data_IF_443819810615
#
_entry.id   IF_443819810615
#
_cell.length_a   1.000
_cell.length_b   1.000
_cell.length_c   1.000
_cell.angle_alpha   90.00
_cell.angle_beta   90.00
_cell.angle_gamma   90.00
#
_symmetry.space_group_name_H-M   'P 1'
#
loop_
_entity.id
_entity.type
_entity.pdbx_description
1 polymer ?
#
# COMPACT_ATOMS: atom_id res chain seq x y z
N UNK A 1 -13.93 -16.17 13.74
CA UNK A 1 -12.74 -15.24 14.41
C UNK A 1 -12.54 -14.43 13.06
N UNK A 2 -11.74 -14.77 11.80
CA UNK A 2 -11.30 -13.72 10.77
C UNK A 2 -12.27 -13.43 10.23
N UNK A 3 -13.52 -13.77 10.16
CA UNK A 3 -14.91 -12.99 10.05
C UNK A 3 -14.90 -11.33 10.76
N UNK A 4 -14.75 -11.69 11.98
CA UNK A 4 -15.01 -10.24 12.80
C UNK A 4 -13.94 -9.17 12.88
N UNK A 5 -12.80 -9.74 12.40
CA UNK A 5 -11.94 -8.85 12.37
C UNK A 5 -11.37 -8.39 11.30
N UNK A 6 -11.97 -8.92 10.00
CA UNK A 6 -12.14 -8.14 8.87
C UNK A 6 -13.33 -7.34 8.66
N UNK A 7 -14.57 -7.60 9.77
CA UNK A 7 -15.74 -6.47 9.58
C UNK A 7 -14.89 -5.48 10.28
N UNK A 8 -14.10 -5.48 11.10
CA UNK A 8 -13.62 -4.39 11.79
C UNK A 8 -12.86 -3.52 11.11
N UNK A 9 -11.75 -4.17 10.60
CA UNK A 9 -11.13 -3.43 9.59
C UNK A 9 -11.60 -2.79 8.89
N UNK A 10 -12.51 -3.47 7.50
CA UNK A 10 -13.82 -2.84 6.78
C UNK A 10 -14.40 -1.50 7.44
N UNK A 11 -14.81 -1.54 8.66
CA UNK A 11 -15.36 -0.18 9.49
C UNK A 11 -14.47 1.17 9.14
N UNK A 12 -12.89 0.52 9.77
CA UNK A 12 -11.79 1.87 10.38
C UNK A 12 -11.12 1.71 9.25
N UNK A 13 -11.15 1.02 7.61
CA UNK A 13 -10.34 1.88 6.03
C UNK A 13 -11.74 2.76 5.97
N UNK A 14 -13.31 3.07 6.17
CA UNK A 14 -13.84 3.69 5.51
C UNK A 14 -13.96 4.90 6.43
N UNK A 15 -13.41 5.29 7.91
CA UNK A 15 -13.33 6.70 8.16
C UNK A 15 -11.80 7.60 7.78
N UNK A 16 -11.12 7.15 6.99
CA UNK A 16 -10.12 7.76 6.60
C UNK A 16 -10.08 8.55 4.91
N UNK A 17 -9.67 9.91 4.83
CA UNK A 17 -9.94 10.22 3.30
C UNK A 17 -8.60 9.08 2.92
N UNK A 18 -7.28 9.17 3.51
CA UNK A 18 -6.28 8.52 2.99
C UNK A 18 -5.47 7.28 3.97
N UNK A 19 -5.68 6.24 2.91
CA UNK A 19 -5.10 4.90 4.30
C UNK A 19 -3.65 4.50 3.65
N UNK A 20 -2.58 4.56 4.31
CA UNK A 20 -1.38 3.58 4.28
C UNK A 20 -1.44 2.15 4.58
N UNK A 21 -1.43 1.20 3.80
CA UNK A 21 -1.23 0.19 3.81
C UNK A 21 0.32 -0.65 3.75
N UNK A 22 0.58 -1.13 4.73
CA UNK A 22 2.01 -1.86 4.79
C UNK A 22 1.81 -3.48 5.13
N UNK A 23 2.37 -4.07 4.07
CA UNK A 23 2.63 -5.54 4.10
C UNK A 23 3.79 -6.16 4.37
N UNK A 24 3.99 -6.92 4.92
CA UNK A 24 5.68 -7.40 5.28
C UNK A 24 5.37 -9.17 5.16
N UNK A 25 5.58 -9.44 3.82
CA UNK A 25 6.02 -11.25 3.94
C UNK A 25 4.71 -11.61 3.65
N UNK A 26 4.22 -12.82 4.24
CA UNK A 26 2.85 -13.37 4.33
C UNK A 26 1.78 -12.34 4.63
N UNK A 27 2.10 -11.05 5.46
CA UNK A 27 0.92 -10.07 5.43
C UNK A 27 0.64 -9.51 4.95
N UNK A 28 0.86 -9.68 3.40
CA UNK A 28 0.31 -9.38 1.92
C UNK A 28 -1.45 -9.73 2.02
N UNK A 29 -1.57 -11.12 2.40
CA UNK A 29 -2.71 -11.80 2.34
C UNK A 29 -4.03 -11.37 2.28
N UNK A 30 -3.86 -10.59 3.81
CA UNK A 30 -5.41 -9.67 4.21
C UNK A 30 -5.69 -8.44 3.38
N UNK A 31 -4.68 -7.66 3.20
CA UNK A 31 -4.44 -6.41 1.91
C UNK A 31 -4.63 -7.49 0.78
N UNK A 32 -4.52 -8.02 -0.19
CA UNK A 32 -5.73 -8.51 -0.73
C UNK A 32 -6.78 -8.76 -0.81
N UNK A 33 -8.10 -9.30 0.41
CA UNK A 33 -9.10 -8.95 0.45
C UNK A 33 -9.50 -7.56 0.26
N UNK A 34 -8.89 -6.93 0.78
CA UNK A 34 -9.38 -5.52 1.63
C UNK A 34 -9.06 -4.75 0.03
N UNK A 35 -7.72 -4.83 -0.62
CA UNK A 35 -8.20 -4.25 -2.26
C UNK A 35 -9.24 -4.70 -3.04
N UNK A 36 -9.52 -6.32 -3.30
CA UNK A 36 -10.75 -6.66 -3.77
C UNK A 36 -12.16 -5.93 -3.35
N UNK A 37 -12.16 -5.94 -2.07
CA UNK A 37 -13.44 -5.17 -1.80
C UNK A 37 -13.48 -3.83 -1.98
N UNK A 38 -12.91 -2.92 -1.76
CA UNK A 38 -12.04 -1.51 -1.90
C UNK A 38 -12.33 -0.93 -3.28
N UNK A 39 -11.73 -1.86 -4.56
CA UNK A 39 -12.24 -2.08 -5.70
C UNK A 39 -13.69 -2.45 -6.20
N UNK A 40 -13.62 -3.53 -5.79
CA UNK A 40 -15.94 -3.95 -6.00
C UNK A 40 -16.27 -2.54 -5.39
N UNK A 41 -16.57 -1.59 -4.39
CA UNK A 41 -16.88 -0.40 -3.83
C UNK A 41 -16.59 0.47 -5.36
N UNK A 42 -15.48 0.63 -5.38
CA UNK A 42 -15.24 1.76 -6.42
C UNK A 42 -16.05 1.68 -7.60
N UNK A 43 -17.00 0.34 -8.03
CA UNK A 43 -17.30 -0.05 -8.77
C UNK A 43 -18.93 0.58 -8.70
N UNK A 44 -19.60 0.71 -7.26
CA UNK A 44 -20.64 1.14 -6.89
C UNK A 44 -21.08 2.74 -6.80
N UNK A 45 -21.96 3.32 -7.49
CA UNK A 45 -22.29 4.62 -7.61
C UNK A 45 -23.05 5.24 -6.12
N UNK A 46 -23.42 4.22 -5.99
CA UNK A 46 -24.59 4.57 -4.37
C UNK A 46 -23.40 4.57 -3.16
N UNK A 47 -22.62 3.79 -3.69
CA UNK A 47 -21.69 3.44 -2.28
C UNK A 47 -21.01 4.99 -1.69
N UNK A 48 -21.21 5.45 -0.88
CA UNK A 48 -20.69 6.49 0.07
C UNK A 48 -19.23 6.13 0.83
N UNK A 49 -18.25 5.95 0.00
CA UNK A 49 -16.85 6.07 0.57
C UNK A 49 -15.76 7.27 0.48
N UNK A 50 -15.27 7.37 1.97
CA UNK A 50 -15.00 8.67 2.11
C UNK A 50 -13.49 8.39 1.71
N UNK A 51 -12.93 7.32 1.63
CA UNK A 51 -11.82 6.83 0.75
C UNK A 51 -11.31 7.36 -0.12
N UNK A 52 -10.68 8.33 -0.53
CA UNK A 52 -9.84 8.75 -1.90
C UNK A 52 -8.77 8.49 -2.26
N UNK A 53 -7.59 8.00 -1.64
CA UNK A 53 -6.76 7.79 -1.99
C UNK A 53 -5.87 6.39 -1.07
N UNK A 54 -5.38 5.31 -1.64
CA UNK A 54 -4.28 4.53 -1.19
C UNK A 54 -3.06 4.56 -1.69
N UNK A 55 -2.22 4.56 -0.41
CA UNK A 55 -0.54 3.79 -0.75
C UNK A 55 -0.39 2.50 0.27
N UNK A 56 -0.19 1.73 -0.59
CA UNK A 56 0.19 0.28 -0.42
C UNK A 56 1.20 0.23 -0.63
N UNK A 57 2.48 -0.38 0.34
CA UNK A 57 4.26 -0.67 0.30
C UNK A 57 3.64 -2.26 0.74
N UNK A 58 4.15 -2.96 -0.37
CA UNK A 58 4.62 -4.57 -0.30
C UNK A 58 6.59 -4.72 0.21
N UNK A 59 6.45 -5.21 1.31
CA UNK A 59 7.87 -5.32 1.97
C UNK A 59 8.22 -7.00 1.46
N UNK A 60 8.40 -7.45 0.62
CA UNK A 60 8.81 -9.33 0.34
C UNK A 60 10.25 -9.24 0.49
N UNK A 61 10.96 -10.48 0.83
CA UNK A 61 12.08 -10.83 0.15
C UNK A 61 12.15 -11.18 -1.25
N UNK A 62 11.11 -11.83 -2.16
CA UNK A 62 11.31 -11.84 -3.41
C UNK A 62 9.60 -11.76 -3.87
N UNK A 63 9.51 -11.65 -4.91
CA UNK A 63 7.90 -11.84 -5.86
C UNK A 63 7.17 -12.68 -6.50
N UNK A 64 8.31 -13.62 -6.67
CA UNK A 64 7.90 -14.70 -6.95
C UNK A 64 7.08 -16.13 -6.30
N UNK A 65 6.47 -15.93 -5.04
CA UNK A 65 5.66 -16.18 -4.22
C UNK A 65 4.22 -16.02 -4.42
N UNK A 66 4.29 -14.56 -4.67
CA UNK A 66 3.07 -14.01 -5.11
C UNK A 66 2.49 -13.39 -6.18
N UNK A 67 2.89 -13.76 -6.96
CA UNK A 67 2.48 -13.10 -8.95
C UNK A 67 0.88 -13.15 -8.53
N UNK A 68 -0.43 -13.85 -7.42
CA UNK A 68 -1.36 -13.75 -7.83
C UNK A 68 -1.78 -12.38 -7.54
N UNK A 69 -0.77 -11.87 -6.28
CA UNK A 69 -1.23 -10.03 -6.04
C UNK A 69 -0.72 -8.85 -6.80
N UNK A 70 0.33 -9.57 -7.57
CA UNK A 70 0.76 -8.50 -8.68
C UNK A 70 -0.69 -8.91 -9.93
N UNK A 71 -1.23 -9.72 -10.21
CA UNK A 71 -2.31 -9.94 -10.69
C UNK A 71 -3.24 -8.54 -10.43
N UNK A 72 -4.20 -9.25 -8.82
CA UNK A 72 -4.63 -7.85 -8.63
C UNK A 72 -4.23 -6.56 -8.59
N UNK A 73 -3.60 -6.52 -8.43
CA UNK A 73 -2.61 -4.85 -8.63
C UNK A 73 -3.06 -4.31 -10.13
N UNK A 74 -2.58 -5.26 -10.96
CA UNK A 74 -3.00 -5.00 -12.73
C UNK A 74 -4.15 -4.83 -13.41
N UNK A 75 -5.15 -5.74 -12.45
CA UNK A 75 -6.78 -5.35 -12.77
C UNK A 75 -7.18 -4.12 -11.95
N UNK A 76 -6.68 -3.99 -10.92
CA UNK A 76 -7.36 -2.65 -10.10
C UNK A 76 -6.98 -1.48 -10.95
N UNK A 77 -5.31 -1.47 -11.31
CA UNK A 77 -4.74 -0.15 -11.96
C UNK A 77 -5.66 -0.27 -13.44
N UNK A 78 -5.99 -1.36 -13.96
CA UNK A 78 -7.10 -0.94 -15.43
C UNK A 78 -8.33 -0.88 -15.09
N UNK A 79 -8.57 -1.27 -14.10
CA UNK A 79 -9.94 -0.48 -13.52
C UNK A 79 -10.41 0.71 -13.22
N UNK A 80 -8.92 1.15 -12.31
CA UNK A 80 -9.16 2.63 -12.41
C UNK A 80 -8.47 4.06 -13.33
N UNK A 81 -7.96 3.27 -14.34
CA UNK A 81 -7.98 4.04 -15.63
C UNK A 81 -9.00 4.49 -16.41
N UNK A 82 -9.59 2.96 -16.49
CA UNK A 82 -11.01 3.37 -17.71
C UNK A 82 -12.11 4.01 -16.47
N UNK A 83 -12.21 4.40 -15.10
CA UNK A 83 -13.14 5.12 -14.49
C UNK A 83 -12.23 6.55 -14.19
N UNK A 84 -11.27 6.78 -15.13
CA UNK A 84 -10.48 8.47 -15.11
C UNK A 84 -9.89 8.58 -13.55
N UNK A 85 -9.60 7.59 -12.73
CA UNK A 85 -9.41 7.70 -11.43
C UNK A 85 -7.58 7.07 -10.80
N UNK A 86 -6.81 7.39 -11.88
CA UNK A 86 -5.77 6.23 -11.98
C UNK A 86 -5.13 6.72 -10.99
N UNK A 87 -4.91 7.33 -10.08
CA UNK A 87 -4.18 7.93 -8.86
C UNK A 87 -4.98 7.47 -7.54
N UNK A 88 -5.91 6.78 -7.63
CA UNK A 88 -6.37 6.16 -6.42
C UNK A 88 -5.55 5.25 -5.59
N UNK A 89 -4.78 4.40 -6.25
CA UNK A 89 -4.08 3.40 -5.79
C UNK A 89 -2.25 3.57 -6.39
N UNK A 90 -1.55 3.95 -5.17
CA UNK A 90 -0.12 3.87 -5.51
C UNK A 90 0.67 3.20 -4.46
N UNK A 91 0.61 1.50 -5.28
CA UNK A 91 1.67 0.67 -4.85
C UNK A 91 3.46 0.78 -4.70
N UNK A 92 4.23 0.61 -3.84
CA UNK A 92 5.37 0.71 -3.99
C UNK A 92 6.05 -1.06 -3.47
N UNK A 93 6.36 -1.88 -3.91
CA UNK A 93 6.95 -3.42 -3.86
C UNK A 93 8.49 -2.89 -3.67
N UNK A 94 8.61 -3.20 -2.60
CA UNK A 94 10.26 -3.33 -1.51
C UNK A 94 10.66 -4.58 -1.75
N UNK A 95 12.22 -5.43 -2.60
CA UNK A 95 12.22 -6.63 -2.46
C UNK A 95 13.72 -6.81 -1.61
N UNK A 96 14.13 -7.10 -0.69
CA UNK A 96 14.52 -7.08 0.36
C UNK A 96 16.02 -7.91 0.17
N UNK A 97 15.67 -8.70 -0.46
CA UNK A 97 17.01 -9.97 -0.81
C UNK A 97 17.75 -9.15 -1.94
N UNK A 98 17.23 -8.54 -2.53
CA UNK A 98 18.00 -8.23 -3.46
C UNK A 98 17.59 -8.42 -5.18
N UNK A 99 18.74 -8.84 -6.11
CA UNK A 99 18.65 -8.90 -7.26
C UNK A 99 19.44 -10.17 -7.56
N UNK A 100 18.82 -11.30 -8.12
CA UNK A 100 19.62 -12.86 -8.56
C UNK A 100 20.39 -12.31 -10.08
N UNK A 101 20.94 -13.06 -10.77
CA UNK A 101 21.84 -12.59 -11.64
C UNK A 101 20.76 -12.78 -12.70
N UNK A 102 19.88 -13.43 -12.65
CA UNK A 102 18.41 -13.69 -13.89
C UNK A 102 18.09 -12.29 -13.77
N UNK A 103 17.53 -12.09 -12.82
CA UNK A 103 16.62 -10.67 -12.67
C UNK A 103 17.18 -9.50 -13.13
N UNK A 104 18.49 -9.30 -12.67
CA UNK A 104 19.73 -7.83 -12.69
C UNK A 104 19.45 -7.69 -14.41
N UNK A 105 19.54 -9.11 -15.04
CA UNK A 105 20.00 -8.95 -16.39
C UNK A 105 18.72 -8.52 -16.90
N UNK A 106 17.48 -9.14 -16.66
CA UNK A 106 16.38 -8.68 -17.15
C UNK A 106 15.83 -7.25 -16.90
N UNK A 107 16.30 -6.18 -15.86
CA UNK A 107 16.24 -4.86 -15.31
C UNK A 107 17.04 -4.39 -16.49
N UNK A 108 18.12 -4.40 -16.62
CA UNK A 108 18.69 -3.66 -17.42
C UNK A 108 18.55 -3.93 -19.03
N UNK A 109 18.28 -5.41 -19.30
CA UNK A 109 17.23 -5.24 -20.56
C UNK A 109 16.18 -4.40 -20.67
N UNK A 110 15.31 -3.96 -19.71
CA UNK A 110 14.18 -3.53 -19.85
C UNK A 110 13.88 -2.09 -19.23
N UNK A 111 15.44 -1.94 -18.78
CA UNK A 111 15.28 -0.30 -18.17
C UNK A 111 13.99 0.55 -18.43
N UNK A 112 13.68 1.06 -20.48
CA UNK A 112 13.84 1.53 -20.94
C UNK A 112 11.90 1.52 -21.32
N UNK A 113 11.46 0.42 -20.65
CA UNK A 113 10.08 -0.29 -20.52
C UNK A 113 9.24 0.58 -20.13
N UNK A 114 7.66 1.12 -20.28
CA UNK A 114 6.85 1.70 -19.42
C UNK A 114 6.38 0.66 -18.40
N UNK A 115 6.22 -0.93 -18.51
CA UNK A 115 6.55 -1.25 -17.29
C UNK A 115 7.34 -1.92 -16.28
N UNK A 116 7.20 -1.63 -15.35
CA UNK A 116 8.43 -2.14 -13.95
C UNK A 116 8.88 -4.02 -14.95
N UNK A 117 10.03 -3.99 -15.17
CA UNK A 117 11.07 -5.38 -15.39
C UNK A 117 10.51 -6.68 -14.60
N UNK A 118 10.50 -6.37 -13.29
CA UNK A 118 10.63 -7.60 -12.36
C UNK A 118 9.28 -8.09 -12.18
N UNK A 119 7.81 -7.17 -12.21
CA UNK A 119 6.72 -7.48 -11.44
C UNK A 119 5.77 -6.99 -13.13
N UNK A 120 6.13 -6.54 -13.64
CA UNK A 120 5.40 -6.09 -15.23
C UNK A 120 3.97 -5.29 -14.58
N UNK A 121 4.21 -4.70 -13.64
CA UNK A 121 2.64 -3.88 -13.42
C UNK A 121 3.50 -2.51 -13.42
N UNK A 122 2.33 -1.39 -13.35
CA UNK A 122 2.73 -0.19 -14.33
C UNK A 122 3.67 1.09 -12.97
N UNK A 123 3.56 0.27 -11.82
CA UNK A 123 4.26 1.05 -10.60
C UNK A 123 5.56 0.32 -10.03
N UNK A 124 6.87 0.90 -10.20
CA UNK A 124 8.11 0.34 -9.54
C UNK A 124 7.88 -0.20 -8.67
N UNK A 125 9.45 -1.61 -8.80
CA UNK A 125 9.73 -2.36 -7.86
C UNK A 125 11.07 -1.71 -7.23
N UNK A 126 11.27 -1.07 -5.77
CA UNK A 126 12.23 -0.75 -5.35
C UNK A 126 13.05 -1.83 -4.60
N UNK A 127 14.03 -1.90 -4.58
CA UNK A 127 15.00 -2.20 -3.76
C UNK A 127 15.38 -2.51 -2.40
N UNK A 128 15.85 -3.01 -1.55
CA UNK A 128 16.42 -2.74 0.02
C UNK A 128 15.47 -2.70 1.15
N UNK A 129 15.27 -2.05 1.87
CA UNK A 129 13.88 -1.25 3.01
C UNK A 129 13.78 -0.08 2.92
N UNK A 130 12.17 0.39 2.69
CA UNK A 130 11.89 1.71 2.72
C UNK A 130 12.36 2.18 3.96
N UNK A 131 12.43 3.89 3.34
CA UNK A 131 13.08 4.65 4.17
C UNK A 131 11.15 5.70 4.53
N UNK A 132 10.56 4.77 6.01
CA UNK A 132 9.53 5.59 6.69
C UNK A 132 9.60 6.54 7.21
N UNK A 133 10.99 7.33 7.22
CA UNK A 133 10.83 8.53 7.44
C UNK A 133 10.34 9.59 6.38
N UNK A 134 10.82 9.14 5.32
CA UNK A 134 10.64 10.01 3.85
C UNK A 134 9.90 10.07 3.55
N UNK A 135 9.39 8.27 3.44
CA UNK A 135 7.95 8.12 3.15
C UNK A 135 6.60 9.26 3.79
N UNK A 136 6.65 9.04 5.10
CA UNK A 136 5.90 9.73 5.96
C UNK A 136 5.46 11.01 6.06
N UNK A 137 7.21 11.53 5.94
CA UNK A 137 7.35 13.21 5.36
C UNK A 137 6.53 13.52 4.40
N UNK A 138 6.20 12.41 3.13
CA UNK A 138 6.10 12.80 2.00
C UNK A 138 4.53 13.01 1.65
N UNK A 139 3.81 11.70 2.56
CA UNK A 139 2.51 11.58 3.06
C UNK A 139 1.46 13.14 3.68
N UNK A 140 2.90 13.48 4.69
CA UNK A 140 2.26 14.42 5.49
C UNK A 140 2.25 15.83 4.17
N UNK A 141 3.08 16.00 3.53
CA UNK A 141 2.81 17.38 2.50
C UNK A 141 2.08 17.33 1.68
N UNK A 142 1.96 15.81 1.51
CA UNK A 142 0.49 15.81 0.16
C UNK A 142 -0.57 15.72 0.57
N UNK A 143 -0.83 15.61 1.77
CA UNK A 143 -2.11 15.27 2.39
C UNK A 143 -2.42 16.46 3.77
N UNK A 144 -2.04 17.60 3.57
CA UNK A 144 -1.96 18.45 4.56
C UNK A 144 -3.70 18.44 5.37
N UNK A 145 -3.72 18.49 6.33
CA UNK A 145 -5.48 19.00 7.14
C UNK A 145 -5.81 17.40 6.89
N UNK A 146 -5.22 16.43 6.43
CA UNK A 146 -6.22 15.34 6.26
C UNK A 146 -5.58 14.26 7.43
N UNK A 147 -6.90 13.35 7.70
CA UNK A 147 -6.32 12.17 8.25
C UNK A 147 -5.86 11.02 7.61
N UNK A 148 -5.22 10.43 7.69
CA UNK A 148 -4.66 9.26 7.32
C UNK A 148 -4.34 7.83 8.29
N UNK A 149 -5.35 7.01 7.76
CA UNK A 149 -5.16 5.56 8.78
C UNK A 149 -4.00 5.00 7.85
N UNK A 150 -2.95 4.67 9.37
CA UNK A 150 -2.01 3.58 8.89
C UNK A 150 -2.44 1.73 9.38
N UNK A 151 -2.17 0.89 8.81
CA UNK A 151 -2.81 -0.24 8.40
C UNK A 151 -1.46 -0.82 8.12
N UNK A 152 -1.32 -1.84 9.08
CA UNK A 152 0.02 -2.83 9.13
C UNK A 152 -0.19 -4.60 9.31
N UNK A 153 0.38 -5.20 8.49
CA UNK A 153 0.72 -6.58 8.57
C UNK A 153 2.05 -7.09 8.53
N UNK A 154 2.39 -7.86 9.61
CA UNK A 154 3.84 -7.71 9.56
C UNK A 154 4.54 -8.65 10.83
N UNK A 155 5.97 -8.28 10.71
CA UNK A 155 7.05 -8.64 11.59
C UNK A 155 7.06 -7.69 13.26
N UNK A 156 6.55 -7.80 14.20
CA UNK A 156 6.65 -6.75 15.34
C UNK A 156 7.68 -5.80 15.00
N UNK A 157 9.02 -5.87 14.19
CA UNK A 157 9.98 -4.48 14.48
C UNK A 157 9.66 -3.41 13.32
N UNK A 158 8.99 -4.07 12.33
CA UNK A 158 8.40 -3.24 11.57
C UNK A 158 7.30 -2.48 12.13
N UNK A 159 6.31 -3.32 13.15
CA UNK A 159 5.34 -2.66 13.53
C UNK A 159 5.60 -1.49 14.11
N UNK A 160 6.70 -1.68 15.35
CA UNK A 160 7.08 -0.37 15.97
C UNK A 160 7.62 1.12 15.13
N UNK A 161 8.31 0.55 14.25
CA UNK A 161 9.05 1.69 13.49
C UNK A 161 7.97 2.53 13.01
N UNK A 162 6.68 1.49 12.02
CA UNK A 162 5.52 2.68 11.89
C UNK A 162 5.30 3.35 12.74
N UNK A 163 4.57 2.75 13.97
CA UNK A 163 4.09 3.79 15.18
C UNK A 163 5.19 4.82 15.72
N UNK A 164 6.29 4.59 15.29
CA UNK A 164 6.83 5.64 15.97
C UNK A 164 6.79 6.57 14.81
N UNK A 165 7.28 6.33 13.40
CA UNK A 165 7.12 7.49 12.09
C UNK A 165 5.56 8.29 12.44
N UNK A 166 4.36 7.49 12.27
CA UNK A 166 3.39 7.28 12.59
C UNK A 166 3.38 9.08 13.48
N UNK A 167 3.54 8.91 14.36
CA UNK A 167 3.66 9.45 15.86
C UNK A 167 4.78 10.84 15.42
N UNK A 168 5.70 10.77 14.67
CA UNK A 168 6.69 11.35 14.43
C UNK A 168 6.10 12.62 13.43
N UNK A 169 5.62 11.98 12.79
CA UNK A 169 5.03 12.60 11.41
C UNK A 169 3.82 13.21 11.27
N UNK A 170 2.63 13.01 12.47
CA UNK A 170 1.13 13.88 13.05
C UNK A 170 1.67 14.88 13.03
N UNK A 171 1.03 16.16 12.66
CA UNK A 171 0.71 17.62 12.97
C UNK A 171 -0.08 17.47 13.86
N UNK A 172 0.69 18.47 14.94
CA UNK A 172 0.03 19.20 16.02
C UNK A 172 -1.49 19.58 16.08
N UNK A 173 -1.22 20.94 14.90
CA UNK A 173 -2.46 21.66 14.48
C UNK A 173 -3.69 20.58 13.65
N UNK A 174 -4.39 21.64 13.35
CA UNK A 174 -5.31 21.09 12.33
C UNK A 174 -4.71 21.29 10.85
N UNK A 175 -3.71 21.96 10.75
CA UNK A 175 -3.72 22.15 9.39
C UNK A 175 -2.49 21.55 8.61
N UNK A 176 -1.90 20.59 9.51
CA UNK A 176 -0.64 19.31 8.89
C UNK A 176 -1.59 18.14 8.75
N UNK A 177 -0.92 16.76 8.14
CA UNK A 177 -1.55 15.49 8.16
C UNK A 177 -1.63 15.34 9.44
N UNK A 178 -2.67 14.36 10.04
CA UNK A 178 -2.70 13.53 11.40
C UNK A 178 -2.56 11.70 10.91
N UNK A 179 -1.71 10.95 11.23
CA UNK A 179 -1.51 9.44 11.15
C UNK A 179 -2.02 8.68 12.69
N UNK A 180 -3.16 7.66 11.94
CA UNK A 180 -3.66 7.15 12.99
C UNK A 180 -3.34 5.44 12.64
N UNK A 181 -2.46 5.11 13.54
CA UNK A 181 -1.76 3.85 13.33
C UNK A 181 -2.89 2.55 14.54
N UNK A 182 -3.22 2.47 13.22
CA UNK A 182 -4.46 0.96 13.35
C UNK A 182 -3.67 -0.49 13.63
N UNK A 183 -3.02 -1.10 14.86
CA UNK A 183 -3.05 -2.09 15.30
C UNK A 183 -3.74 -3.14 14.94
N UNK A 184 -3.41 -3.82 13.49
CA UNK A 184 -4.59 -4.72 13.16
C UNK A 184 -3.87 -6.07 14.06
N UNK A 185 -4.46 -7.28 14.47
CA UNK A 185 -3.83 -8.39 14.53
C UNK A 185 -4.73 -9.23 13.70
N UNK A 186 -4.06 -9.51 12.47
CA UNK A 186 -4.96 -10.43 11.06
C UNK A 186 -4.18 -11.80 11.97
#
# INVERSE_FOLDING_TARGET
KLSWLMLSLYKDIYWYEVDLFVAAGIGVTPFASILKHIRYQCMNPDGEMKLRKVYFYWVCPDTNSFEWMQELLQEFDTQMAEQGNTNFLTYNIYLTRGWDKDQAQNIILHEGDEADPVTGLQQKTHYGRPNWDKIFENISKDHAGISVGVFFCGPSGLSNTLHQASNKHSAVDKTGAKFFYNKENF
#
